data_IF_653324711258
#
_entry.id   IF_653324711258
#
_cell.length_a   1.000
_cell.length_b   1.000
_cell.length_c   1.000
_cell.angle_alpha   90.00
_cell.angle_beta   90.00
_cell.angle_gamma   90.00
#
_symmetry.space_group_name_H-M   'P 1'
#
loop_
_entity.id
_entity.type
_entity.pdbx_description
1 polymer ?
#
# COMPACT_ATOMS: atom_id res chain seq x y z
N UNK A 1 1.68 -15.86 -2.82
CA UNK A 1 3.25 -14.87 -2.88
C UNK A 1 2.96 -14.61 -1.63
N UNK A 2 4.89 -14.45 -1.35
CA UNK A 2 5.19 -13.71 0.31
C UNK A 2 5.18 -12.08 0.02
N UNK A 3 4.15 -11.48 0.34
CA UNK A 3 4.30 -10.04 0.38
C UNK A 3 5.51 -9.15 0.69
N UNK A 4 6.27 -9.55 1.57
CA UNK A 4 7.83 -8.98 2.08
C UNK A 4 9.05 -9.46 0.68
N UNK A 5 8.60 -10.39 -0.06
CA UNK A 5 9.07 -10.19 -1.21
C UNK A 5 9.08 -9.10 -2.30
N UNK A 6 7.86 -8.10 -2.21
CA UNK A 6 7.26 -7.19 -3.42
C UNK A 6 8.30 -5.86 -3.06
N UNK A 7 8.92 -5.94 -2.09
CA UNK A 7 9.97 -4.63 -2.09
C UNK A 7 11.02 -5.36 -1.76
N UNK A 8 11.85 -4.91 -3.36
CA UNK A 8 13.53 -5.78 -3.22
C UNK A 8 14.44 -4.61 -1.95
N UNK A 9 15.38 -4.97 -1.21
CA UNK A 9 16.45 -4.37 -0.66
C UNK A 9 16.80 -3.11 -1.13
N UNK A 10 17.12 -3.14 -2.29
CA UNK A 10 16.97 -1.21 -3.11
C UNK A 10 15.98 -0.19 -2.99
N UNK A 11 15.40 -1.16 -3.49
CA UNK A 11 13.59 0.05 -3.61
C UNK A 11 13.61 0.38 -1.83
N UNK A 12 13.27 -0.65 -0.96
CA UNK A 12 13.14 -0.35 0.27
C UNK A 12 14.67 0.78 0.81
N UNK A 13 15.37 0.63 0.32
CA UNK A 13 16.58 1.94 0.58
C UNK A 13 16.49 2.95 0.21
N UNK A 14 15.92 3.36 -0.99
CA UNK A 14 15.69 4.28 -1.64
C UNK A 14 14.02 4.96 -1.20
N UNK A 15 13.49 4.22 -0.64
CA UNK A 15 12.11 4.64 -0.06
C UNK A 15 12.32 5.47 1.73
N UNK A 16 13.82 4.75 1.66
CA UNK A 16 13.70 4.96 3.25
C UNK A 16 13.42 4.19 4.48
N UNK A 17 12.33 2.83 3.69
CA UNK A 17 12.06 2.03 4.88
C UNK A 17 13.21 1.25 5.58
N UNK A 18 12.45 0.30 6.79
CA UNK A 18 13.29 -0.62 7.11
C UNK A 18 14.01 -1.61 6.45
N UNK A 19 14.64 -2.31 6.57
CA UNK A 19 15.39 -3.27 5.76
C UNK A 19 14.77 -4.83 5.61
N UNK A 20 14.20 -5.00 6.64
CA UNK A 20 13.72 -6.06 7.18
C UNK A 20 12.36 -5.49 7.58
N UNK A 21 11.23 -6.83 6.88
CA UNK A 21 9.51 -6.64 7.16
C UNK A 21 9.62 -7.40 7.47
N UNK A 22 8.23 -7.32 8.51
CA UNK A 22 7.75 -8.36 9.03
C UNK A 22 6.46 -9.09 8.47
N UNK A 23 6.47 -10.25 8.59
CA UNK A 23 5.05 -10.71 7.91
C UNK A 23 4.12 -10.52 9.06
N UNK A 24 2.69 -10.46 8.88
CA UNK A 24 1.41 -10.64 9.69
C UNK A 24 0.25 -11.81 8.80
N UNK A 25 -0.49 -11.43 9.77
CA UNK A 25 -1.82 -11.76 8.69
C UNK A 25 -3.05 -10.77 8.94
N UNK A 26 -3.17 -10.29 7.64
CA UNK A 26 -4.60 -9.38 7.30
C UNK A 26 -5.77 -9.69 7.96
N UNK A 27 -6.44 -9.02 8.35
CA UNK A 27 -7.98 -9.31 8.24
C UNK A 27 -9.34 -10.64 7.70
N UNK A 28 -8.46 -10.52 6.14
CA UNK A 28 -9.28 -11.57 5.43
C UNK A 28 -8.77 -12.86 5.39
N UNK A 29 -7.40 -12.89 5.84
CA UNK A 29 -6.65 -14.27 6.41
C UNK A 29 -5.63 -14.60 4.89
N UNK A 30 -4.71 -13.79 4.41
CA UNK A 30 -3.81 -13.19 3.65
C UNK A 30 -2.67 -12.95 4.35
N UNK A 31 -1.39 -13.16 3.99
CA UNK A 31 -0.59 -12.13 4.60
C UNK A 31 -0.16 -11.17 4.24
N UNK A 32 0.46 -10.12 5.49
CA UNK A 32 0.48 -8.93 4.60
C UNK A 32 2.12 -9.34 5.19
N UNK A 33 3.16 -8.02 4.67
CA UNK A 33 4.25 -7.58 5.37
C UNK A 33 4.46 -6.13 5.78
N UNK A 34 4.99 -5.86 7.15
CA UNK A 34 4.95 -4.22 7.77
C UNK A 34 6.73 -3.90 7.52
N UNK A 35 6.75 -2.98 7.13
CA UNK A 35 8.46 -2.73 7.23
C UNK A 35 8.07 -0.97 8.38
N UNK A 36 8.77 -1.38 9.40
CA UNK A 36 8.94 -0.25 10.33
C UNK A 36 9.91 0.64 11.17
N UNK A 37 10.16 1.54 10.57
CA UNK A 37 11.45 2.40 11.51
C UNK A 37 11.25 3.75 11.53
N UNK A 38 11.34 5.38 10.68
CA UNK A 38 11.27 6.28 11.11
C UNK A 38 9.56 6.53 10.13
N UNK A 39 9.39 5.24 9.19
CA UNK A 39 8.43 4.96 8.41
C UNK A 39 7.81 3.94 8.78
N UNK A 40 6.61 3.56 8.28
CA UNK A 40 5.47 2.84 8.62
C UNK A 40 4.99 2.47 7.06
N UNK A 41 5.53 1.25 6.21
CA UNK A 41 5.19 0.56 5.48
C UNK A 41 4.75 -0.66 5.63
N UNK A 42 3.31 -0.78 5.07
CA UNK A 42 2.53 -2.17 4.98
C UNK A 42 2.05 -2.49 4.16
N UNK A 43 2.18 -3.45 3.05
CA UNK A 43 1.75 -4.17 1.94
C UNK A 43 1.07 -5.18 2.60
N UNK A 44 -0.33 -5.35 1.79
CA UNK A 44 -1.17 -6.32 2.15
C UNK A 44 -1.92 -6.58 0.48
N UNK A 45 -1.21 -7.66 0.23
CA UNK A 45 -2.61 -8.16 -0.83
C UNK A 45 -3.97 -8.63 -0.13
N UNK A 46 -5.08 -8.79 -1.32
CA UNK A 46 -6.44 -9.02 -1.41
C UNK A 46 -6.62 -10.11 -2.31
N UNK A 47 -6.72 -10.77 -2.69
CA UNK A 47 -7.53 -11.74 -3.72
C UNK A 47 -8.73 -12.57 -3.10
N UNK A 48 -9.45 -12.23 -2.08
CA UNK A 48 -10.42 -12.82 -1.50
C UNK A 48 -12.13 -12.36 -1.31
N UNK A 49 -11.49 -10.83 -2.26
CA UNK A 49 -12.61 -10.38 -1.93
C UNK A 49 -13.44 -10.32 -3.50
N UNK A 50 -13.75 -8.60 -3.34
CA UNK A 50 -13.81 -7.42 -4.50
C UNK A 50 -13.29 -7.07 -5.64
N UNK A 51 -12.10 -7.02 -4.84
CA UNK A 51 -11.48 -5.78 -5.22
C UNK A 51 -11.82 -4.40 -5.32
N UNK A 52 -11.69 -3.13 -6.26
CA UNK A 52 -12.06 -2.15 -5.64
C UNK A 52 -13.57 -1.96 -5.24
N UNK A 53 -13.69 -2.85 -6.33
CA UNK A 53 -15.47 -2.59 -5.76
C UNK A 53 -16.19 -2.99 -4.47
N UNK A 54 -15.32 -3.48 -3.30
CA UNK A 54 -15.59 -3.50 -2.16
C UNK A 54 -15.43 -2.15 -1.38
N UNK A 55 -14.00 -1.57 -2.06
CA UNK A 55 -13.89 -0.25 -1.48
C UNK A 55 -14.65 1.07 -1.75
N UNK A 56 -14.98 0.66 -3.08
CA UNK A 56 -16.33 1.83 -3.33
C UNK A 56 -17.69 1.75 -2.62
N UNK A 57 -18.01 0.25 -2.57
CA UNK A 57 -19.02 0.36 -1.30
C UNK A 57 -19.34 0.45 -0.43
N UNK A 58 -17.96 0.64 0.11
CA UNK A 58 -17.55 0.88 1.69
C UNK A 58 -17.18 2.45 1.89
N UNK A 59 -17.01 3.30 0.92
CA UNK A 59 -16.98 4.81 0.65
C UNK A 59 -17.21 5.31 1.62
N UNK A 60 -18.43 5.54 2.10
CA UNK A 60 -18.99 6.14 3.53
C UNK A 60 -18.51 5.64 4.74
N UNK A 61 -18.18 4.73 5.06
CA UNK A 61 -16.66 4.30 6.20
C UNK A 61 -15.71 4.74 6.75
N UNK A 62 -15.00 5.07 5.42
CA UNK A 62 -13.58 5.86 5.27
C UNK A 62 -14.05 7.53 6.06
N UNK A 63 -12.56 7.86 6.53
CA UNK A 63 -12.88 9.33 7.40
C UNK A 63 -12.45 10.15 5.81
N UNK A 64 -11.94 10.22 4.47
CA UNK A 64 -11.96 10.69 3.40
C UNK A 64 -11.66 9.90 2.72
N UNK A 65 -12.32 9.88 1.20
CA UNK A 65 -11.53 8.76 0.35
C UNK A 65 -11.79 9.83 -1.51
N UNK A 66 -11.01 9.31 -2.20
CA UNK A 66 -10.33 10.02 -3.36
C UNK A 66 -10.12 8.52 -4.38
N UNK A 67 -10.77 9.06 -5.26
CA UNK A 67 -9.88 8.35 -6.72
C UNK A 67 -8.79 8.76 -7.14
N UNK A 68 -8.14 7.62 -7.42
CA UNK A 68 -6.59 7.85 -8.00
C UNK A 68 -6.12 7.26 -9.07
N UNK A 69 -5.23 6.98 -9.50
CA UNK A 69 -4.43 6.05 -10.17
C UNK A 69 -2.49 5.58 -10.18
N UNK A 70 -2.55 4.64 -10.37
CA UNK A 70 -1.06 4.52 -9.71
C UNK A 70 -0.59 3.36 -10.81
N UNK A 71 0.57 4.16 -11.47
CA UNK A 71 1.06 3.20 -12.52
C UNK A 71 0.60 2.28 -13.63
N UNK A 72 -1.10 3.46 -13.63
CA UNK A 72 -2.27 3.11 -14.58
C UNK A 72 -3.21 2.60 -14.57
N UNK A 73 -3.14 1.41 -12.98
CA UNK A 73 -3.77 0.82 -12.61
C UNK A 73 -4.77 1.76 -11.76
N UNK A 74 -6.46 1.81 -12.01
CA UNK A 74 -7.50 2.70 -10.97
C UNK A 74 -6.53 2.09 -9.51
N UNK A 75 -7.01 3.38 -8.49
CA UNK A 75 -6.75 3.74 -7.29
C UNK A 75 -7.35 4.29 -6.07
N UNK A 76 -7.16 4.17 -5.19
CA UNK A 76 -8.45 5.15 -4.09
C UNK A 76 -7.42 5.25 -3.14
N UNK A 77 -7.38 6.84 -2.87
CA UNK A 77 -6.86 7.30 -1.24
C UNK A 77 -7.76 6.88 -0.68
N UNK A 78 -7.94 6.69 0.70
CA UNK A 78 -8.47 6.14 1.76
C UNK A 78 -7.87 6.68 3.45
N UNK A 79 -8.89 7.11 4.45
CA UNK A 79 -7.96 7.28 5.57
C UNK A 79 -7.10 8.18 5.39
N UNK A 80 -6.56 9.16 4.65
CA UNK A 80 -5.65 9.42 4.51
C UNK A 80 -5.39 11.27 5.36
N UNK A 81 -4.48 11.47 5.60
CA UNK A 81 -3.90 12.61 6.56
C UNK A 81 -2.61 13.02 6.50
N UNK A 82 -2.53 14.16 7.59
CA UNK A 82 -0.69 14.48 7.42
C UNK A 82 0.08 13.23 7.81
N UNK A 83 -0.11 12.65 8.76
CA UNK A 83 0.82 11.22 9.13
C UNK A 83 0.54 9.56 8.65
N UNK A 84 -0.46 9.65 7.46
CA UNK A 84 -0.75 8.52 6.77
C UNK A 84 -1.34 8.78 5.86
N UNK A 85 -1.91 7.54 5.02
CA UNK A 85 -2.15 7.26 3.51
C UNK A 85 -2.60 5.76 3.39
N UNK A 86 -3.73 5.35 3.21
CA UNK A 86 -4.30 3.74 2.95
C UNK A 86 -4.61 4.35 1.10
N UNK A 87 -3.55 3.43 0.55
CA UNK A 87 -3.74 3.42 -1.20
C UNK A 87 -4.14 1.91 -1.23
N UNK A 88 -5.37 1.82 -2.02
CA UNK A 88 -5.82 0.56 -2.36
C UNK A 88 -6.00 0.27 -3.89
N UNK A 89 -5.06 -0.19 -4.78
CA UNK A 89 -5.08 -0.37 -6.04
C UNK A 89 -5.89 -1.61 -6.70
N UNK A 90 -6.62 -1.33 -7.75
CA UNK A 90 -6.83 -2.86 -8.25
C UNK A 90 -6.49 -2.54 -9.35
N UNK A 91 -5.36 -4.30 -8.69
CA UNK A 91 -4.90 -4.97 -9.90
C UNK A 91 -5.12 -6.21 -10.75
N UNK A 92 -6.44 -6.21 -10.55
CA UNK A 92 -7.53 -7.29 -11.13
C UNK A 92 -8.99 -7.14 -10.92
N UNK A 93 -9.76 -7.09 -11.67
CA UNK A 93 -11.20 -7.31 -11.37
C UNK A 93 -11.76 -7.53 -10.18
N UNK A 94 -11.21 -9.31 -9.43
CA UNK A 94 -11.48 -9.24 -7.68
C UNK A 94 -10.43 -8.85 -6.66
N UNK A 95 -9.12 -8.39 -7.29
CA UNK A 95 -7.84 -8.52 -6.63
C UNK A 95 -7.57 -6.60 -6.12
N UNK A 96 -7.14 -6.36 -4.79
CA UNK A 96 -6.72 -4.89 -4.79
C UNK A 96 -5.33 -6.13 -3.93
N UNK A 97 -4.60 -4.40 -4.05
CA UNK A 97 -3.36 -4.19 -3.32
C UNK A 97 -3.37 -2.91 -2.42
N UNK A 98 -3.46 -3.55 -1.32
CA UNK A 98 -3.61 -2.54 -0.18
C UNK A 98 -2.04 -2.28 0.15
N UNK A 99 -1.76 -0.48 -0.04
CA UNK A 99 -0.55 -0.16 0.80
C UNK A 99 -0.92 1.38 1.98
N UNK A 100 -0.25 0.60 3.13
CA UNK A 100 -0.62 1.68 4.55
C UNK A 100 1.09 2.20 4.40
N UNK A 101 0.59 3.92 4.27
CA UNK A 101 2.05 4.36 4.82
C UNK A 101 1.83 5.17 6.20
N UNK A 102 2.25 5.09 6.89
CA UNK A 102 2.60 6.13 7.98
C UNK A 102 4.08 6.61 8.18
N UNK A 103 4.16 7.86 8.31
CA UNK A 103 4.95 8.71 8.57
C UNK A 103 5.04 8.93 10.22
N UNK A 104 6.01 7.86 10.89
CA UNK A 104 6.39 8.39 12.46
C UNK A 104 6.88 9.53 13.05
N UNK A 105 8.28 9.57 12.47
CA UNK A 105 9.31 10.57 12.59
C UNK A 105 10.15 11.33 11.92
N UNK A 106 9.65 10.66 10.05
CA UNK A 106 10.57 11.39 9.55
C UNK A 106 10.22 12.81 9.19
N UNK A 107 11.16 13.84 9.53
CA UNK A 107 11.51 14.82 8.75
C UNK A 107 11.78 15.13 7.39
N UNK A 108 11.87 14.01 6.31
CA UNK A 108 12.18 14.23 4.99
C UNK A 108 10.56 14.81 4.55
N UNK A 109 11.15 15.91 3.15
CA UNK A 109 9.93 16.54 2.70
C UNK A 109 9.33 16.03 1.76
N UNK A 110 9.75 14.78 1.09
CA UNK A 110 8.96 13.71 -0.01
C UNK A 110 8.13 12.99 1.34
N UNK A 111 8.37 13.20 2.49
CA UNK A 111 7.10 12.40 3.25
C UNK A 111 6.29 12.80 3.96
N UNK A 112 6.59 14.49 3.43
CA UNK A 112 5.01 15.23 3.78
C UNK A 112 4.11 15.26 3.18
N UNK A 113 3.87 15.11 1.86
CA UNK A 113 2.69 14.58 1.01
C UNK A 113 2.83 12.77 1.29
N UNK A 114 1.96 12.01 2.70
CA UNK A 114 1.89 10.47 2.61
C UNK A 114 0.91 10.32 1.52
N UNK A 115 0.34 10.92 0.71
CA UNK A 115 -0.75 10.16 -0.44
C UNK A 115 0.57 10.19 -1.34
N UNK A 116 0.96 10.73 -1.82
CA UNK A 116 2.16 11.10 -2.80
C UNK A 116 2.84 9.90 -2.43
N UNK A 117 3.33 9.82 -1.65
CA UNK A 117 4.26 8.31 -0.67
C UNK A 117 4.52 7.75 -0.80
N UNK A 118 2.53 7.20 -1.01
CA UNK A 118 1.96 6.19 -0.66
C UNK A 118 1.85 5.14 -1.59
N UNK A 119 1.16 5.68 -2.93
CA UNK A 119 1.35 5.73 -4.55
C UNK A 119 2.43 5.66 -4.98
N UNK A 120 3.68 6.03 -4.53
CA UNK A 120 5.21 5.64 -4.91
C UNK A 120 5.24 4.35 -4.60
N UNK A 121 5.31 4.22 -3.28
CA UNK A 121 5.48 2.94 -2.78
C UNK A 121 4.71 1.70 -3.49
N UNK A 122 3.61 2.09 -3.57
CA UNK A 122 2.42 0.72 -4.76
C UNK A 122 3.26 0.87 -6.08
N UNK A 123 3.55 1.84 -6.55
CA UNK A 123 4.44 1.60 -7.88
C UNK A 123 5.69 0.80 -7.95
N UNK A 124 6.31 1.36 -6.83
CA UNK A 124 7.38 -0.08 -6.72
C UNK A 124 6.94 -1.46 -6.29
N UNK A 125 6.05 -1.76 -5.86
CA UNK A 125 5.19 -2.74 -5.22
C UNK A 125 4.48 -3.83 -6.69
N UNK A 126 3.89 -2.95 -7.47
CA UNK A 126 3.60 -3.08 -8.75
C UNK A 126 4.12 -3.64 -9.60
N UNK A 127 5.67 -3.41 -9.88
CA UNK A 127 6.50 -3.78 -10.79
C UNK A 127 7.24 -5.35 -10.03
N UNK A 128 6.63 -5.64 -9.16
CA UNK A 128 7.39 -6.72 -8.86
C UNK A 128 6.37 -7.89 -8.60
N UNK A 129 5.03 -7.46 -8.84
CA UNK A 129 3.49 -8.64 -8.64
C UNK A 129 4.18 -9.70 -9.79
N UNK A 130 3.71 -10.90 -9.48
CA UNK A 130 4.00 -12.12 -10.30
C UNK A 130 3.03 -11.60 -11.54
N UNK A 131 3.73 -11.87 -12.77
CA UNK A 131 2.43 -12.25 -14.19
C UNK A 131 1.73 -13.04 -13.51
N UNK A 132 0.68 -12.04 -13.73
CA UNK A 132 -0.64 -13.30 -13.61
C UNK A 132 -0.77 -14.47 -14.19
N UNK A 133 -0.93 -15.69 -13.29
CA UNK A 133 -0.76 -16.98 -13.66
C UNK A 133 -2.03 -16.89 -14.01
#
# INVERSE_FOLDING_TARGET
MDPCQLLTPNQLRELGAAQSGKPDQAPWGETLCTWSDAIRVTVAPDTKRRGLTEVYLRKSSYNNFEASTVAGYPAVRADFGEIRCNVNVGVAEDQLLLVQYANNVSRKVEHKDTCAFGERIAAEVLKNLPAGG
#
